data_IF_042670052695
#
_entry.id   IF_042670052695
#
_cell.length_a   1.000
_cell.length_b   1.000
_cell.length_c   1.000
_cell.angle_alpha   90.00
_cell.angle_beta   90.00
_cell.angle_gamma   90.00
#
_symmetry.space_group_name_H-M   'P 1'
#
loop_
_entity.id
_entity.type
_entity.pdbx_description
1 polymer ?
#
# COMPACT_ATOMS: atom_id res chain seq x y z
N UNK A 1 -39.11 6.57 18.00
CA UNK A 1 -37.24 6.01 17.74
C UNK A 1 -36.41 5.29 17.22
N UNK A 2 -36.09 4.92 16.28
CA UNK A 2 -35.63 4.28 15.54
C UNK A 2 -34.16 4.29 15.52
N UNK A 3 -33.20 3.51 15.64
CA UNK A 3 -31.85 3.44 15.63
C UNK A 3 -31.65 2.95 14.30
N UNK A 4 -30.84 4.16 13.63
CA UNK A 4 -29.93 3.58 12.27
C UNK A 4 -28.96 2.59 13.03
N UNK A 5 -29.12 2.08 12.39
CA UNK A 5 -27.72 1.19 12.29
C UNK A 5 -26.77 1.52 11.31
N UNK A 6 -26.03 2.18 12.00
CA UNK A 6 -24.81 2.78 11.30
C UNK A 6 -24.01 1.35 10.44
N UNK A 7 -24.49 1.55 9.10
CA UNK A 7 -23.68 1.01 7.94
C UNK A 7 -21.85 1.32 7.80
N UNK A 8 -21.27 0.45 8.80
CA UNK A 8 -19.77 0.25 8.34
C UNK A 8 -19.63 0.00 7.07
N UNK A 9 -18.99 0.77 6.71
CA UNK A 9 -18.90 0.96 4.77
C UNK A 9 -18.13 -0.85 4.87
N UNK A 10 -18.65 -1.33 3.40
CA UNK A 10 -17.99 -2.53 3.21
C UNK A 10 -16.33 -2.75 3.17
N UNK A 11 -15.65 -3.30 3.68
CA UNK A 11 -14.13 -3.94 3.58
C UNK A 11 -13.80 -3.46 2.03
N UNK A 12 -13.16 -2.97 1.69
CA UNK A 12 -12.77 -2.81 0.29
C UNK A 12 -12.33 -3.81 -0.06
N UNK A 13 -12.21 -4.32 -1.76
CA UNK A 13 -12.32 -5.61 -2.15
C UNK A 13 -10.46 -5.84 -1.52
N UNK A 14 -10.43 -7.04 -1.61
CA UNK A 14 -9.05 -7.79 -0.97
C UNK A 14 -8.29 -7.54 -2.20
N UNK A 15 -6.97 -6.62 -2.62
CA UNK A 15 -6.19 -7.05 -3.75
C UNK A 15 -5.14 -8.24 -3.38
N UNK A 16 -4.73 -9.24 -3.92
CA UNK A 16 -3.53 -10.19 -3.77
C UNK A 16 -2.49 -9.47 -4.93
N UNK A 17 -1.50 -9.65 -4.42
CA UNK A 17 -0.35 -9.11 -4.88
C UNK A 17 1.00 -9.83 -4.26
N UNK A 18 1.33 -10.84 -5.64
CA UNK A 18 1.92 -12.33 -5.80
C UNK A 18 3.47 -11.61 -6.66
N UNK A 19 3.98 -11.52 -6.25
CA UNK A 19 5.68 -11.36 -6.24
C UNK A 19 6.38 -12.71 -6.79
N UNK A 20 6.10 -13.49 -7.44
CA UNK A 20 6.64 -14.76 -8.34
C UNK A 20 7.15 -14.07 -9.34
N UNK A 21 7.77 -12.87 -10.06
CA UNK A 21 8.29 -13.14 -10.87
C UNK A 21 9.04 -11.56 -10.85
N UNK A 22 10.48 -11.34 -11.73
CA UNK A 22 11.10 -10.16 -11.33
C UNK A 22 10.22 -9.05 -11.62
N UNK A 23 10.82 -8.15 -10.21
CA UNK A 23 9.98 -7.10 -10.33
C UNK A 23 11.11 -5.82 -9.86
N UNK A 24 10.49 -4.81 -9.91
CA UNK A 24 11.33 -3.31 -9.13
C UNK A 24 10.61 -2.96 -8.08
N UNK A 25 11.54 -2.81 -6.70
CA UNK A 25 11.32 -2.37 -5.68
C UNK A 25 11.82 -0.83 -5.26
N UNK A 26 11.10 0.03 -4.21
CA UNK A 26 11.97 1.07 -3.65
C UNK A 26 11.65 1.30 -1.72
N UNK A 27 12.96 1.46 -1.41
CA UNK A 27 13.08 1.80 0.13
C UNK A 27 12.51 3.51 0.12
N UNK A 28 11.43 3.87 1.03
CA UNK A 28 11.17 5.15 0.35
C UNK A 28 10.86 5.38 2.40
N UNK A 29 11.54 6.56 2.85
CA UNK A 29 11.55 6.95 3.78
C UNK A 29 10.18 8.61 3.70
N UNK A 30 9.28 7.74 4.45
CA UNK A 30 7.86 8.87 4.89
C UNK A 30 8.61 9.96 5.65
N UNK A 31 8.67 11.37 4.57
CA UNK A 31 8.55 12.81 5.27
C UNK A 31 7.73 13.88 5.11
N UNK A 32 6.48 13.22 4.76
CA UNK A 32 5.32 14.08 5.19
C UNK A 32 4.29 13.53 6.05
N UNK A 33 3.58 14.82 6.89
CA UNK A 33 2.38 13.62 8.02
C UNK A 33 0.92 13.78 7.14
N UNK A 34 0.53 14.42 6.15
CA UNK A 34 -0.50 15.10 5.52
C UNK A 34 -0.48 14.82 4.08
N UNK A 35 0.31 15.17 3.34
CA UNK A 35 0.45 14.85 2.01
C UNK A 35 1.33 13.56 1.21
N UNK A 36 1.33 12.60 1.98
CA UNK A 36 1.89 11.35 1.40
C UNK A 36 3.28 11.72 1.13
N UNK A 37 4.28 12.37 0.90
CA UNK A 37 5.71 12.65 0.66
C UNK A 37 6.90 11.96 1.04
N UNK A 38 7.26 11.29 0.25
CA UNK A 38 8.51 10.26 0.78
C UNK A 38 9.73 10.02 -0.01
N UNK A 39 10.81 9.97 0.49
CA UNK A 39 12.37 10.31 -0.45
C UNK A 39 12.66 8.83 -0.32
N UNK A 40 13.08 8.34 -1.51
CA UNK A 40 13.55 7.20 -1.87
C UNK A 40 15.45 7.13 -0.94
N UNK A 41 15.29 5.97 -0.76
CA UNK A 41 16.33 5.58 0.13
C UNK A 41 16.94 4.78 -0.46
N UNK A 42 16.67 4.04 -1.47
CA UNK A 42 17.17 2.57 -1.93
C UNK A 42 15.95 1.85 -3.33
N UNK A 43 16.80 2.09 -4.58
CA UNK A 43 15.82 1.37 -5.52
C UNK A 43 16.32 0.14 -5.87
N UNK A 44 15.64 -0.47 -6.67
CA UNK A 44 16.28 -1.88 -7.11
C UNK A 44 15.06 -2.35 -7.91
N UNK A 45 15.50 -3.81 -8.73
CA UNK A 45 14.97 -4.69 -9.29
C UNK A 45 15.30 -6.14 -8.84
N UNK A 46 14.73 -6.78 -8.54
CA UNK A 46 14.71 -8.71 -8.09
C UNK A 46 14.52 -9.24 -9.97
N UNK A 47 15.15 -10.39 -9.76
CA UNK A 47 15.35 -10.97 -11.28
C UNK A 47 14.96 -12.60 -11.17
N UNK A 48 15.52 -13.06 -9.79
CA UNK A 48 15.64 -14.20 -9.49
C UNK A 48 16.97 -14.56 -9.78
N UNK A 49 17.97 -15.90 -8.93
CA UNK A 49 18.89 -16.62 -9.33
C UNK A 49 18.45 -17.61 -10.57
#
# INVERSE_FOLDING_TARGET
LGFAKSALPAPSQRIEFRADRPFCYAIVKRVGGRDGSAVVLFQGHYKGN
#
